data_IF_451058753888
#
_entry.id   IF_451058753888
#
_cell.length_a   1.000
_cell.length_b   1.000
_cell.length_c   1.000
_cell.angle_alpha   90.00
_cell.angle_beta   90.00
_cell.angle_gamma   90.00
#
_symmetry.space_group_name_H-M   'P 1'
#
loop_
_entity.id
_entity.type
_entity.pdbx_description
1 polymer ?
#
# COMPACT_ATOMS: atom_id res chain seq x y z
N UNK A 1 -6.02 2.93 5.32
CA UNK A 1 -4.63 3.02 4.98
C UNK A 1 -4.31 4.42 4.89
N UNK A 2 -4.99 5.40 4.39
CA UNK A 2 -4.05 7.06 4.42
C UNK A 2 -3.57 7.49 5.22
N UNK A 3 -3.98 7.07 6.24
CA UNK A 3 -2.93 7.52 7.78
C UNK A 3 -1.49 7.36 8.09
N UNK A 4 -1.69 5.57 7.97
CA UNK A 4 -0.40 5.23 7.74
C UNK A 4 0.54 5.82 6.53
N UNK A 5 -0.15 5.83 5.34
CA UNK A 5 0.78 6.35 4.37
C UNK A 5 1.21 7.44 4.59
N UNK A 6 0.51 8.43 5.12
CA UNK A 6 1.10 9.69 5.26
C UNK A 6 1.69 9.63 6.78
N UNK A 7 2.25 9.05 7.26
CA UNK A 7 3.17 8.76 8.57
C UNK A 7 4.51 8.51 7.79
N UNK A 8 4.29 7.21 6.94
CA UNK A 8 5.57 7.23 6.08
C UNK A 8 6.03 7.92 5.04
N UNK A 9 5.34 8.72 4.64
CA UNK A 9 5.66 9.79 4.18
C UNK A 9 6.80 10.95 4.37
N UNK A 10 5.73 11.33 5.57
CA UNK A 10 7.13 12.01 6.77
C UNK A 10 7.76 11.57 6.85
N UNK A 11 8.45 10.34 7.57
CA UNK A 11 9.49 9.12 8.30
C UNK A 11 10.29 9.31 6.54
N UNK A 12 9.67 9.29 5.51
CA UNK A 12 10.94 8.72 4.18
C UNK A 12 11.40 10.60 4.25
N UNK A 13 10.59 11.68 4.25
CA UNK A 13 11.11 13.40 4.47
C UNK A 13 12.14 13.81 5.15
N UNK A 14 11.95 12.77 6.31
CA UNK A 14 12.90 13.17 7.70
C UNK A 14 13.97 11.85 7.42
N UNK A 15 14.40 11.19 6.73
CA UNK A 15 15.35 10.34 6.21
C UNK A 15 15.88 10.55 5.04
N UNK A 16 15.39 11.23 4.42
CA UNK A 16 15.92 12.05 3.02
C UNK A 16 16.63 12.93 3.47
N UNK A 17 16.01 14.10 4.25
CA UNK A 17 16.88 15.15 4.52
C UNK A 17 18.29 14.44 5.35
N UNK A 18 18.35 13.29 6.09
CA UNK A 18 19.27 12.52 6.27
C UNK A 18 19.99 12.21 5.40
N UNK A 19 20.25 11.63 4.06
CA UNK A 19 20.56 10.74 3.51
C UNK A 19 22.35 10.87 3.67
N UNK A 20 23.21 11.61 3.64
CA UNK A 20 24.21 11.57 4.08
C UNK A 20 24.72 11.22 5.58
N UNK A 21 23.76 11.24 6.33
CA UNK A 21 24.18 10.46 6.99
C UNK A 21 24.51 8.48 7.57
N UNK A 22 25.56 8.27 7.71
CA UNK A 22 25.57 6.73 7.46
C UNK A 22 25.94 5.77 8.73
N UNK A 23 25.09 6.31 9.78
CA UNK A 23 25.51 5.93 10.53
C UNK A 23 24.45 4.19 10.93
N UNK A 24 25.07 3.32 11.10
CA UNK A 24 24.33 2.23 11.24
C UNK A 24 22.66 2.59 11.89
N UNK A 25 22.18 2.62 12.56
CA UNK A 25 20.74 3.19 12.86
C UNK A 25 19.83 3.87 12.03
N UNK A 26 20.85 4.98 11.43
CA UNK A 26 20.06 5.49 10.35
C UNK A 26 19.74 4.38 8.86
N UNK A 27 20.69 4.22 8.52
CA UNK A 27 21.02 2.97 7.33
C UNK A 27 19.34 1.97 8.08
N UNK A 28 19.46 1.15 9.13
CA UNK A 28 18.53 0.45 9.78
C UNK A 28 17.26 0.88 9.52
N UNK A 29 17.24 2.87 9.98
CA UNK A 29 15.83 3.28 9.85
C UNK A 29 15.36 3.49 8.23
N UNK A 30 16.10 3.66 7.33
CA UNK A 30 15.71 3.26 5.80
C UNK A 30 15.22 2.17 5.11
N UNK A 31 15.64 1.39 5.74
CA UNK A 31 15.67 -0.05 5.34
C UNK A 31 14.52 -0.72 6.04
N UNK A 32 13.91 -0.17 7.33
CA UNK A 32 12.72 -0.53 7.51
C UNK A 32 11.62 0.28 7.16
N UNK A 33 11.95 1.79 6.71
CA UNK A 33 10.87 2.27 6.17
C UNK A 33 10.66 1.79 4.54
N UNK A 34 11.25 1.44 3.78
CA UNK A 34 11.62 1.12 2.43
C UNK A 34 10.58 -0.23 2.74
N UNK A 35 10.85 -1.32 3.35
CA UNK A 35 10.24 -2.44 3.99
C UNK A 35 8.96 -2.18 3.70
N UNK A 36 8.67 -1.33 4.95
CA UNK A 36 7.42 -0.94 5.66
C UNK A 36 6.30 -0.07 4.49
N UNK A 37 6.60 0.59 3.18
CA UNK A 37 6.22 0.93 2.37
C UNK A 37 5.87 -0.05 1.18
N UNK A 38 6.37 -0.85 1.04
CA UNK A 38 6.70 -2.11 0.34
C UNK A 38 5.12 -3.39 0.66
N UNK A 39 5.07 -3.46 1.95
CA UNK A 39 4.23 -4.37 2.74
C UNK A 39 3.02 -3.23 2.67
N UNK A 40 2.94 -1.87 2.80
CA UNK A 40 1.84 -1.10 2.61
C UNK A 40 0.98 -1.41 0.73
N UNK A 41 1.58 -1.33 0.07
CA UNK A 41 1.41 -1.22 -1.33
C UNK A 41 0.94 -2.56 -1.80
N UNK A 42 1.50 -3.65 -1.26
CA UNK A 42 1.15 -4.71 -1.32
C UNK A 42 -0.14 -5.11 -0.68
N UNK A 43 -0.33 -4.89 0.29
CA UNK A 43 -1.76 -4.76 0.98
C UNK A 43 -2.86 -3.86 0.18
N UNK A 44 -2.66 -2.79 -0.34
CA UNK A 44 -3.26 -2.22 -1.12
C UNK A 44 -3.78 -2.49 -2.53
N UNK A 45 -2.41 -3.38 -3.09
CA UNK A 45 -2.62 -4.39 -4.00
C UNK A 45 -3.78 -5.32 -4.02
N UNK A 46 -3.45 -5.80 -2.64
CA UNK A 46 -4.70 -7.26 -2.24
C UNK A 46 -5.76 -6.78 -1.87
N UNK A 47 -5.93 -5.61 -1.34
CA UNK A 47 -7.27 -5.20 -1.11
C UNK A 47 -8.28 -4.67 -2.61
N UNK A 48 -7.61 -4.12 -3.42
CA UNK A 48 -7.86 -3.83 -4.95
C UNK A 48 -8.54 -5.19 -5.83
N UNK A 49 -7.42 -6.46 -5.68
CA UNK A 49 -7.89 -7.62 -6.17
C UNK A 49 -9.30 -7.88 -5.65
N UNK A 50 -9.23 -8.08 -4.43
CA UNK A 50 -10.81 -8.21 -3.96
C UNK A 50 -11.66 -7.49 -3.83
N UNK A 51 -11.81 -6.41 -3.86
CA UNK A 51 -12.60 -5.38 -4.61
C UNK A 51 -13.10 -5.87 -5.91
N UNK A 52 -12.61 -5.75 -6.97
CA UNK A 52 -12.85 -6.70 -8.32
C UNK A 52 -12.97 -8.04 -8.42
N UNK A 53 -13.07 -8.67 -8.08
CA UNK A 53 -13.27 -10.19 -7.47
C UNK A 53 -15.10 -10.33 -7.15
N UNK A 54 -15.26 -9.29 -6.22
CA UNK A 54 -16.15 -9.05 -6.02
C UNK A 54 -17.52 -8.31 -6.75
N UNK A 55 -17.22 -7.52 -7.35
CA UNK A 55 -17.58 -6.57 -8.61
C UNK A 55 -17.98 -7.67 -9.64
N UNK A 56 -16.81 -8.33 -10.15
CA UNK A 56 -17.01 -9.24 -11.19
C UNK A 56 -18.68 -10.34 -10.78
N UNK A 57 -18.52 -10.72 -9.67
CA UNK A 57 -19.35 -11.60 -9.11
C UNK A 57 -20.84 -11.19 -9.05
N UNK A 58 -21.02 -9.65 -8.88
CA UNK A 58 -21.97 -9.06 -9.14
C UNK A 58 -23.02 -8.55 -10.45
N UNK A 59 -21.52 -8.32 -10.99
CA UNK A 59 -22.01 -8.30 -12.40
C UNK A 59 -22.79 -9.48 -13.34
N UNK A 60 -21.90 -10.74 -12.96
CA UNK A 60 -22.48 -11.82 -13.75
C UNK A 60 -23.84 -12.15 -13.25
N UNK A 61 -24.52 -11.87 -11.95
CA UNK A 61 -25.71 -12.10 -11.52
C UNK A 61 -26.92 -11.40 -12.14
N UNK A 62 -26.45 -10.05 -12.17
CA UNK A 62 -27.16 -9.31 -12.86
C UNK A 62 -27.79 -9.31 -14.29
N UNK A 63 -26.96 -9.64 -15.30
CA UNK A 63 -26.81 -9.88 -16.54
C UNK A 63 -28.11 -11.40 -16.91
N UNK A 64 -27.50 -11.71 -15.47
CA UNK A 64 -28.46 -13.28 -16.03
C UNK A 64 -30.41 -13.52 -15.74
N UNK A 65 -30.75 -12.27 -15.30
CA UNK A 65 -31.80 -11.88 -15.13
C UNK A 65 -32.57 -11.33 -15.54
N UNK A 66 -32.10 -10.81 -16.72
CA UNK A 66 -32.89 -9.61 -17.54
C UNK A 66 -33.64 -9.99 -18.83
N UNK A 67 -33.74 -11.82 -19.00
CA UNK A 67 -34.25 -12.27 -20.42
C UNK A 67 -35.52 -13.14 -19.77
N UNK A 68 -36.63 -12.80 -19.59
CA UNK A 68 -37.67 -13.85 -18.99
C UNK A 68 -38.81 -12.86 -19.56
#
# INVERSE_FOLDING_TARGET
MHQLRNRLNVMGFALYALRHESSKPVETLRNAHQAAVELLNQLGEEERALQQSADVSTDAAGLAGADQ
#
